data_IF_186047746569
#
_entry.id   IF_186047746569
#
_cell.length_a   1.000
_cell.length_b   1.000
_cell.length_c   1.000
_cell.angle_alpha   90.00
_cell.angle_beta   90.00
_cell.angle_gamma   90.00
#
_symmetry.space_group_name_H-M   'P 1'
#
loop_
_entity.id
_entity.type
_entity.pdbx_description
1 polymer ?
#
# COMPACT_ATOMS: atom_id res chain seq x y z
N UNK A 1 -24.83 -32.21 23.64
CA UNK A 1 -25.01 -32.14 22.21
C UNK A 1 -23.74 -31.60 21.94
N UNK A 2 -22.77 -32.21 22.31
CA UNK A 2 -21.21 -31.83 22.26
C UNK A 2 -21.10 -32.08 20.29
N UNK A 3 -20.95 -30.49 20.16
CA UNK A 3 -20.25 -30.94 18.34
C UNK A 3 -18.72 -30.89 18.78
N UNK A 4 -18.51 -32.37 18.21
CA UNK A 4 -17.43 -32.56 17.85
C UNK A 4 -16.63 -32.07 16.75
N UNK A 5 -15.87 -30.96 17.09
CA UNK A 5 -14.94 -30.23 16.06
C UNK A 5 -13.63 -31.08 15.40
N UNK A 6 -13.85 -31.86 14.26
CA UNK A 6 -13.00 -32.61 13.64
C UNK A 6 -11.80 -32.07 14.05
N UNK A 7 -10.27 -31.85 14.55
CA UNK A 7 -9.38 -31.22 14.84
C UNK A 7 -8.16 -31.37 14.18
N UNK A 8 -8.61 -32.40 13.27
CA UNK A 8 -7.37 -32.82 12.30
C UNK A 8 -7.05 -32.17 10.82
N UNK A 9 -8.17 -31.13 10.68
CA UNK A 9 -7.54 -30.31 9.91
C UNK A 9 -6.56 -29.29 9.76
N UNK A 10 -5.63 -29.46 9.21
CA UNK A 10 -4.73 -28.36 9.14
C UNK A 10 -5.48 -26.88 8.85
N UNK A 11 -5.58 -26.12 10.31
CA UNK A 11 -6.10 -24.81 10.27
C UNK A 11 -5.22 -23.93 9.23
N UNK A 12 -5.44 -23.32 8.58
CA UNK A 12 -4.74 -22.58 7.55
C UNK A 12 -4.60 -21.69 8.57
N UNK A 13 -2.67 -21.12 8.40
CA UNK A 13 -1.82 -19.97 9.63
C UNK A 13 -3.21 -18.36 9.16
N UNK A 14 -3.77 -18.16 10.26
CA UNK A 14 -3.86 -16.87 9.91
C UNK A 14 -3.16 -15.68 8.59
N UNK A 15 -3.82 -15.12 7.83
CA UNK A 15 -3.22 -13.98 7.07
C UNK A 15 -2.58 -13.29 7.81
N UNK A 16 -1.32 -12.72 7.56
CA UNK A 16 -0.82 -11.46 7.87
C UNK A 16 -1.12 -10.37 7.73
N UNK A 17 -2.24 -9.63 8.59
CA UNK A 17 -2.67 -8.42 8.76
C UNK A 17 -2.08 -6.97 8.58
N UNK A 18 -0.31 -7.29 8.50
CA UNK A 18 0.27 -6.32 7.85
C UNK A 18 0.13 -5.87 6.38
N UNK A 19 -0.34 -6.83 5.30
CA UNK A 19 0.18 -6.96 4.34
C UNK A 19 -1.42 -7.07 3.94
N UNK A 20 -1.21 -5.85 2.77
CA UNK A 20 -2.32 -5.60 1.78
C UNK A 20 -3.17 -6.77 1.02
N UNK A 21 -4.51 -7.09 1.10
CA UNK A 21 -5.03 -7.57 0.24
C UNK A 21 -4.69 -7.91 -0.93
N UNK A 22 -4.86 -9.05 -2.01
CA UNK A 22 -4.24 -8.76 -3.54
C UNK A 22 -5.42 -7.68 -4.41
N UNK A 23 -6.97 -7.56 -4.00
CA UNK A 23 -7.88 -6.66 -4.37
C UNK A 23 -7.41 -5.76 -3.56
N UNK A 24 -6.29 -5.51 -3.18
CA UNK A 24 -6.00 -3.69 -2.66
C UNK A 24 -4.84 -3.51 -3.12
N UNK A 25 -4.14 -4.45 -3.32
CA UNK A 25 -2.73 -4.04 -4.26
C UNK A 25 -3.22 -3.73 -5.83
N UNK A 26 -4.08 -4.83 -6.38
CA UNK A 26 -4.50 -4.54 -7.37
C UNK A 26 -5.65 -3.04 -7.38
N UNK A 27 -5.89 -2.66 -6.85
CA UNK A 27 -6.83 -1.02 -6.69
C UNK A 27 -5.14 -0.59 -6.90
N UNK A 28 -4.71 -0.87 -5.87
CA UNK A 28 -3.57 0.69 -5.69
C UNK A 28 -2.59 0.62 -7.13
N UNK A 29 -2.11 -0.50 -7.56
CA UNK A 29 -1.92 -0.04 -8.69
C UNK A 29 -2.02 0.34 -10.05
N UNK A 30 -3.89 0.24 -9.67
CA UNK A 30 -4.53 1.26 -10.83
C UNK A 30 -4.37 1.98 -10.94
N UNK A 31 -4.59 2.71 -9.07
CA UNK A 31 -4.36 4.20 -8.62
C UNK A 31 -3.13 5.19 -8.65
N UNK A 32 -1.56 4.63 -8.73
CA UNK A 32 -0.68 4.95 -8.98
C UNK A 32 -0.14 5.48 -10.05
N UNK A 33 -0.82 4.36 -11.29
CA UNK A 33 -0.50 4.89 -12.43
C UNK A 33 -1.64 6.17 -12.95
N UNK A 34 -2.38 6.32 -12.35
CA UNK A 34 -3.59 7.51 -13.15
C UNK A 34 -3.18 8.57 -13.11
N UNK A 35 -1.53 9.28 -12.26
CA UNK A 35 -1.57 10.48 -12.19
C UNK A 35 0.15 10.70 -12.40
N UNK A 36 0.43 9.54 -13.47
CA UNK A 36 1.65 10.04 -13.91
C UNK A 36 1.27 11.30 -14.92
N UNK A 37 1.45 12.27 -14.64
CA UNK A 37 1.01 13.87 -15.10
C UNK A 37 2.65 13.70 -15.60
N UNK A 38 3.02 13.77 -16.80
CA UNK A 38 4.38 14.09 -17.53
C UNK A 38 5.02 15.26 -16.88
N UNK A 39 3.91 15.97 -16.52
CA UNK A 39 4.17 17.97 -16.46
C UNK A 39 3.93 18.23 -15.19
N UNK A 40 3.52 16.73 -14.15
CA UNK A 40 3.24 16.92 -13.15
C UNK A 40 4.27 18.42 -12.29
N UNK A 41 3.10 18.84 -10.97
CA UNK A 41 4.50 20.18 -10.62
C UNK A 41 5.34 19.43 -9.70
N UNK A 42 5.35 18.27 -9.26
CA UNK A 42 6.31 17.46 -8.46
C UNK A 42 7.60 17.52 -9.60
N UNK A 43 7.55 17.16 -10.72
CA UNK A 43 8.48 16.37 -11.51
C UNK A 43 9.26 17.37 -11.90
N UNK A 44 9.05 18.65 -11.80
CA UNK A 44 9.64 20.15 -12.57
C UNK A 44 10.42 20.74 -11.45
N UNK A 45 10.25 20.67 -9.75
CA UNK A 45 10.79 21.18 -9.06
C UNK A 45 12.26 20.57 -8.57
N UNK A 46 12.98 21.25 -9.39
CA UNK A 46 14.40 21.79 -8.76
C UNK A 46 15.05 21.99 -7.21
N UNK A 47 15.69 21.10 -6.62
CA UNK A 47 15.88 20.77 -5.29
C UNK A 47 16.70 22.53 -5.18
N UNK A 48 16.93 22.87 -6.13
CA UNK A 48 17.28 24.15 -6.45
C UNK A 48 16.53 25.58 -6.78
N UNK A 49 15.42 25.34 -6.80
CA UNK A 49 14.03 26.05 -6.89
C UNK A 49 13.59 25.91 -5.65
N UNK A 50 14.01 25.29 -4.83
CA UNK A 50 13.29 25.50 -3.79
C UNK A 50 13.95 26.07 -2.74
N UNK A 51 13.39 27.34 -2.02
CA UNK A 51 14.31 28.33 -1.17
C UNK A 51 14.70 26.96 0.39
N UNK A 52 16.14 27.77 0.65
CA UNK A 52 16.37 26.41 1.51
C UNK A 52 16.01 27.07 3.09
N UNK A 53 14.97 26.56 3.39
CA UNK A 53 14.06 27.22 4.77
C UNK A 53 14.79 26.82 5.96
N UNK A 54 16.31 26.90 6.18
CA UNK A 54 16.75 26.52 7.30
C UNK A 54 16.99 28.29 7.45
N UNK A 55 15.89 28.40 8.42
CA UNK A 55 16.11 29.64 9.59
C UNK A 55 16.34 28.60 10.87
N UNK A 56 17.12 29.16 11.56
CA UNK A 56 18.00 29.06 12.61
C UNK A 56 16.99 28.76 13.65
#
# INVERSE_FOLDING_TARGET
>A
MDQQINTDAPMEAPKDARKATEEQQELQEQLDHQNEDPDGPALHQSRHDVADESRR
#
